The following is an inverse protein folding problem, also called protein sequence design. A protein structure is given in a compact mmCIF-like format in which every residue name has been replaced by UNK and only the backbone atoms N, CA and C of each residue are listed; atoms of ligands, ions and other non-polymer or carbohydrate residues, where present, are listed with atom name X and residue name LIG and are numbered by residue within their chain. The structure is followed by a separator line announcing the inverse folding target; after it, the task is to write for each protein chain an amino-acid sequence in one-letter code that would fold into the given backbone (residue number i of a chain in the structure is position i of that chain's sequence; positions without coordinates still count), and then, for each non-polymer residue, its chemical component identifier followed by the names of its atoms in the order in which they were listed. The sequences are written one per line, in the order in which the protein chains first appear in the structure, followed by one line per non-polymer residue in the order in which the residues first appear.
data_IF_914266242253
#
_entry.id   IF_914266242253
#
_cell.length_a   1.000
_cell.length_b   1.000
_cell.length_c   1.000
_cell.angle_alpha   90.00
_cell.angle_beta   90.00
_cell.angle_gamma   90.00
#
_symmetry.space_group_name_H-M   'P 1'
#
loop_
_entity.id
_entity.type
_entity.pdbx_description
1 polymer ?
#
# COMPACT_ATOMS: atom_id res chain seq x y z
N UNK A 1 8.94 15.92 10.54
CA UNK A 1 8.34 15.62 10.07
C UNK A 1 7.86 16.49 8.57
N UNK A 2 8.48 16.18 7.62
CA UNK A 2 7.66 16.45 5.91
C UNK A 2 6.17 16.46 5.86
N UNK A 3 5.67 17.59 5.26
CA UNK A 3 3.96 17.33 4.77
C UNK A 3 3.37 15.98 4.53
N UNK A 4 4.05 15.20 3.93
CA UNK A 4 3.71 14.31 3.42
C UNK A 4 3.64 13.01 3.97
N UNK A 5 5.17 12.81 5.37
CA UNK A 5 4.93 12.28 6.30
C UNK A 5 4.29 12.23 7.29
N UNK A 6 3.27 13.42 7.53
CA UNK A 6 2.03 14.10 8.39
C UNK A 6 1.00 13.46 7.88
N UNK A 7 0.98 12.95 6.52
CA UNK A 7 -0.34 12.92 5.82
C UNK A 7 -0.31 11.29 5.33
N UNK A 8 0.55 10.55 5.43
CA UNK A 8 0.80 9.47 5.29
C UNK A 8 0.71 8.48 6.71
N UNK A 9 0.17 9.15 7.75
CA UNK A 9 -0.07 8.33 8.97
C UNK A 9 -0.96 7.42 8.74
N UNK A 10 -1.17 6.11 9.57
CA UNK A 10 -2.53 5.67 9.55
C UNK A 10 -3.66 6.33 10.42
N UNK A 11 -4.62 6.34 9.80
CA UNK A 11 -6.21 6.79 10.68
C UNK A 11 -6.62 6.12 11.23
N UNK A 12 -6.39 4.98 11.58
CA UNK A 12 -6.90 4.02 12.07
C UNK A 12 -6.14 3.99 13.78
N UNK A 13 -7.34 3.77 14.85
CA UNK A 13 -6.79 3.91 16.09
C UNK A 13 -7.02 2.62 16.85
N UNK A 14 -6.79 1.58 16.15
CA UNK A 14 -6.84 0.10 17.41
C UNK A 14 -7.94 -0.10 17.66
N UNK A 15 -8.97 0.76 17.45
CA UNK A 15 -10.32 0.73 18.81
C UNK A 15 -11.52 0.91 17.71
N UNK A 16 -11.11 1.79 16.26
CA UNK A 16 -12.66 2.21 16.08
C UNK A 16 -13.32 0.68 15.00
N UNK A 17 -14.38 -0.15 14.72
CA UNK A 17 -15.30 -0.74 14.01
C UNK A 17 -15.97 0.19 12.48
N UNK A 18 -15.65 -0.58 11.79
CA UNK A 18 -16.37 0.25 10.43
C UNK A 18 -15.76 1.24 9.80
N UNK A 19 -14.31 0.76 10.15
CA UNK A 19 -13.19 1.52 9.41
C UNK A 19 -12.70 0.22 8.01
N UNK A 20 -12.16 1.62 7.34
CA UNK A 20 -11.50 0.66 6.37
C UNK A 20 -10.25 1.76 5.47
N UNK A 21 -9.05 1.42 5.63
CA UNK A 21 -7.88 2.17 5.04
C UNK A 21 -6.98 0.94 4.63
N UNK A 22 -6.71 1.88 3.44
CA UNK A 22 -5.73 1.40 2.01
C UNK A 22 -4.69 2.24 1.60
N UNK A 23 -3.64 1.76 1.57
CA UNK A 23 -2.33 2.21 0.96
C UNK A 23 -1.97 1.59 -0.19
N UNK A 24 -1.49 2.20 -1.14
CA UNK A 24 -1.34 1.84 -2.36
C UNK A 24 0.40 2.03 -3.20
N UNK A 25 0.76 0.95 -3.56
CA UNK A 25 2.22 1.37 -4.23
C UNK A 25 1.90 1.11 -5.54
N UNK A 26 2.62 2.27 -6.32
CA UNK A 26 2.33 2.10 -8.13
C UNK A 26 3.91 2.42 -8.73
N UNK A 27 4.58 1.17 -9.30
CA UNK A 27 5.73 1.49 -9.62
C UNK A 27 5.49 0.98 -11.05
N UNK A 28 6.07 1.58 -11.90
CA UNK A 28 6.55 1.27 -12.93
C UNK A 28 8.10 1.36 -13.66
N UNK A 29 8.89 0.21 -13.70
CA UNK A 29 9.84 0.36 -14.79
C UNK A 29 9.70 0.44 -16.02
N UNK A 30 10.61 1.77 -16.57
CA UNK A 30 10.14 1.70 -18.22
C UNK A 30 11.49 1.02 -18.64
N UNK A 31 12.24 0.70 -18.22
CA UNK A 31 13.56 -0.04 -18.68
C UNK A 31 13.17 -1.47 -18.77
N UNK A 32 13.05 -2.22 -17.90
CA UNK A 32 12.61 -3.65 -17.89
C UNK A 32 10.91 -3.63 -18.68
N UNK A 33 10.50 -2.44 -18.62
CA UNK A 33 8.99 -2.45 -19.18
C UNK A 33 7.94 -3.62 -18.13
N UNK A 34 8.59 -3.37 -16.96
CA UNK A 34 7.37 -3.96 -16.05
C UNK A 34 6.87 -3.31 -15.15
N UNK A 35 5.61 -3.64 -14.51
CA UNK A 35 5.04 -2.81 -13.14
C UNK A 35 4.83 -3.50 -12.70
N UNK A 36 4.51 -2.84 -11.23
CA UNK A 36 4.19 -3.55 -9.60
C UNK A 36 3.23 -2.65 -8.89
N UNK A 37 1.92 -3.27 -8.57
CA UNK A 37 1.10 -2.90 -7.86
C UNK A 37 0.95 -3.71 -6.13
N UNK A 38 1.55 -2.90 -5.83
CA UNK A 38 0.89 -3.31 -4.04
C UNK A 38 0.01 -2.65 -3.07
N UNK A 39 -1.11 -3.17 -2.73
CA UNK A 39 -2.28 -2.60 -2.02
C UNK A 39 -2.07 -3.90 -0.27
N UNK A 40 -2.28 -2.56 0.34
CA UNK A 40 -2.49 -2.82 1.41
C UNK A 40 -3.82 -2.90 2.16
N UNK A 41 -3.76 -3.15 2.55
CA UNK A 41 -5.75 -2.71 3.04
C UNK A 41 -5.92 -3.59 4.65
N UNK A 42 -6.54 -2.58 5.51
CA UNK A 42 -7.53 -3.12 6.85
C UNK A 42 -8.33 -2.96 6.59
N UNK A 43 -9.23 -3.92 7.11
CA UNK A 43 -10.48 -3.53 7.33
C UNK A 43 -11.35 -4.33 8.70
N UNK A 44 -11.91 -3.50 9.13
CA UNK A 44 -12.29 -3.41 10.24
C UNK A 44 -13.94 -3.35 10.48
N UNK A 45 -14.45 -4.15 9.80
CA UNK A 45 -15.87 -3.93 9.95
C UNK A 45 -17.22 -3.44 10.83
N UNK A 46 -18.24 -3.28 10.70
CA UNK A 46 -18.87 -2.80 11.91
C UNK A 46 -19.66 -4.28 12.52
N UNK A 47 -19.88 -5.46 11.77
CA UNK A 47 -19.63 -6.61 12.37
C UNK A 47 -19.04 -7.50 11.78
N UNK A 48 -18.36 -8.77 12.38
CA UNK A 48 -17.40 -9.42 12.14
C UNK A 48 -16.43 -9.19 12.17
N UNK A 49 -15.58 -10.41 11.71
CA UNK A 49 -13.39 -10.02 12.63
C UNK A 49 -13.33 -9.52 11.60
N UNK A 50 -12.17 -8.38 12.09
CA UNK A 50 -11.07 -7.65 11.49
C UNK A 50 -10.35 -8.62 10.40
N UNK A 51 -9.87 -7.98 9.19
CA UNK A 51 -8.73 -8.24 8.57
C UNK A 51 -7.39 -7.57 8.06
N UNK A 52 -6.80 -8.27 7.61
CA UNK A 52 -5.71 -7.04 6.85
C UNK A 52 -5.66 -7.96 5.35
N UNK A 53 -5.57 -7.71 4.44
CA UNK A 53 -4.89 -7.70 3.42
C UNK A 53 -4.33 -7.18 2.63
N UNK A 54 -2.74 -8.37 2.18
CA UNK A 54 -2.46 -7.84 1.04
C UNK A 54 -2.16 -8.27 -0.36
N UNK A 55 -2.10 -7.52 -1.61
CA UNK A 55 -2.28 -7.96 -2.36
C UNK A 55 -0.85 -7.25 -3.50
N UNK A 56 0.15 -8.39 -4.61
CA UNK A 56 0.49 -7.92 -5.56
C UNK A 56 0.18 -7.95 -6.46
N UNK A 57 0.60 -6.83 -7.72
CA UNK A 57 0.11 -7.27 -9.37
C UNK A 57 1.24 -7.20 -10.02
N UNK A 58 2.21 -7.70 -10.36
CA UNK A 58 2.87 -7.80 -11.10
C UNK A 58 2.48 -7.89 -12.99
N UNK A 59 2.89 -7.00 -13.72
CA UNK A 59 2.89 -6.67 -15.19
C UNK A 59 4.25 -6.88 -15.87
N UNK A 60 4.12 -7.60 -16.76
CA UNK A 60 5.29 -7.98 -17.99
C UNK A 60 4.87 -6.95 -19.26
N UNK A 61 5.33 -6.17 -19.78
CA UNK A 61 4.80 -5.55 -20.98
C UNK A 61 5.38 -5.98 -22.10
N UNK A 62 6.41 -7.21 -22.24
CA UNK A 62 7.79 -7.32 -22.68
C UNK A 62 6.98 -9.30 -23.09
N UNK A 63 6.44 -9.62 -21.65
CA UNK A 63 5.58 -11.16 -21.70
C UNK A 63 4.65 -10.70 -20.90
N UNK A 64 3.51 -10.87 -21.36
CA UNK A 64 2.08 -10.85 -20.96
C UNK A 64 1.63 -11.88 -19.79
N UNK A 65 2.40 -13.26 -20.57
CA UNK A 65 2.18 -14.65 -19.77
C UNK A 65 2.66 -14.30 -18.54
N UNK A 66 3.57 -13.59 -18.03
CA UNK A 66 4.27 -13.74 -16.86
C UNK A 66 3.75 -12.81 -16.15
N UNK A 67 2.53 -12.06 -16.13
CA UNK A 67 1.61 -11.38 -15.56
C UNK A 67 1.27 -11.89 -14.55
N UNK A 68 1.49 -11.60 -12.65
CA UNK A 68 1.11 -12.87 -11.84
C UNK A 68 -0.25 -11.55 -10.65
N UNK A 69 -1.09 -12.54 -10.34
CA UNK A 69 -1.53 -11.62 -9.61
C UNK A 69 -2.08 -12.24 -8.01
N UNK A 70 -1.68 -12.02 -6.65
CA UNK A 70 -1.54 -12.81 -5.34
C UNK A 70 -2.11 -12.03 -4.65
N UNK A 71 -3.28 -12.63 -3.94
CA UNK A 71 -3.43 -12.22 -2.45
C UNK A 71 -3.47 -13.02 -1.34
N UNK A 72 -3.65 -12.36 -0.32
CA UNK A 72 -3.21 -12.87 0.32
C UNK A 72 -4.26 -12.29 1.88
N UNK A 73 -5.47 -12.67 2.78
CA UNK A 73 -5.84 -12.34 3.74
C UNK A 73 -5.29 -12.83 5.07
N UNK A 74 -5.15 -12.22 6.08
CA UNK A 74 -4.58 -12.10 7.09
C UNK A 74 -5.59 -12.05 8.23
N UNK A 75 -5.48 -12.66 9.44
CA UNK A 75 -6.39 -12.55 11.01
C UNK A 75 -5.52 -11.18 11.03
N UNK A 76 -6.22 -10.05 11.97
CA UNK A 76 -5.43 -8.51 12.12
C UNK A 76 -4.54 -8.77 13.14
N UNK A 77 -4.75 -9.75 13.84
CA UNK A 77 -3.21 -10.28 14.77
C UNK A 77 -1.96 -10.49 14.04
N UNK A 78 -1.88 -10.38 12.69
CA UNK A 78 -1.15 -10.31 11.70
C UNK A 78 -0.74 -9.10 11.06
N UNK A 79 -1.57 -8.01 11.43
CA UNK A 79 -1.04 -6.53 11.07
C UNK A 79 -0.64 -5.54 11.94
N UNK A 80 0.15 -4.95 12.31
CA UNK A 80 0.72 -4.01 12.62
C UNK A 80 0.50 -2.55 12.26
N UNK A 81 0.34 -1.60 13.28
CA UNK A 81 0.33 -0.29 12.66
C UNK A 81 1.26 0.75 13.39
N UNK A 82 1.77 1.60 13.55
CA UNK A 82 2.61 2.33 13.83
C UNK A 82 2.67 3.96 13.43
N UNK A 83 2.08 5.06 14.19
CA UNK A 83 1.73 6.21 12.99
C UNK A 83 3.14 6.99 13.47
N UNK A 84 3.91 6.98 13.94
CA UNK A 84 5.16 7.53 14.51
C UNK A 84 6.26 7.22 14.99
N UNK A 85 7.46 6.55 14.32
CA UNK A 85 7.23 6.82 12.41
C UNK A 85 6.53 5.50 11.76
N UNK A 86 5.85 6.23 10.64
CA UNK A 86 4.75 5.48 10.29
C UNK A 86 4.70 4.20 9.73
N UNK A 87 4.71 3.18 9.80
CA UNK A 87 4.61 2.02 9.75
C UNK A 87 3.23 0.80 10.29
N UNK A 88 3.48 0.04 8.37
CA UNK A 88 2.07 -0.51 8.43
C UNK A 88 2.45 -2.29 7.84
N UNK A 89 2.34 -3.36 8.97
CA UNK A 89 2.95 -4.33 8.62
C UNK A 89 1.69 -5.08 8.78
N UNK A 90 1.39 -5.96 7.32
CA UNK A 90 0.46 -6.91 6.79
C UNK A 90 1.21 -8.44 6.62
N UNK A 91 1.43 -9.55 7.23
CA UNK A 91 2.13 -10.60 7.38
C UNK A 91 3.29 -9.86 7.97
N UNK A 92 4.21 -10.19 6.74
CA UNK A 92 6.12 -10.29 7.04
C UNK A 92 6.36 -8.88 6.09
N UNK A 93 4.96 -8.42 4.92
CA UNK A 93 5.34 -7.17 4.35
C UNK A 93 5.08 -6.15 5.03
N UNK A 94 5.91 -5.64 5.11
CA UNK A 94 6.16 -3.66 5.64
C UNK A 94 5.97 -2.47 4.86
N UNK A 95 5.80 -1.30 4.77
CA UNK A 95 5.20 -0.36 4.86
C UNK A 95 5.42 0.43 5.34
N UNK A 96 6.83 1.54 4.74
CA UNK A 96 7.21 2.75 5.43
C UNK A 96 7.08 3.78 4.81
N UNK A 97 7.25 5.05 5.33
CA UNK A 97 6.83 5.97 4.44
C UNK A 97 7.86 6.37 3.60
N UNK A 98 9.51 6.18 3.21
CA UNK A 98 10.44 5.45 2.36
C UNK A 98 10.71 4.61 1.89
N UNK A 99 10.12 3.54 2.23
CA UNK A 99 10.24 2.22 1.96
C UNK A 99 9.34 0.51 1.76
N UNK A 100 9.51 0.42 0.89
CA UNK A 100 8.73 -0.86 1.09
C UNK A 100 9.28 -2.43 0.96
N UNK A 101 9.00 -3.20 1.60
CA UNK A 101 9.64 -4.83 1.31
C UNK A 101 8.41 -5.87 1.87
N UNK A 102 8.89 -7.21 0.98
CA UNK A 102 7.19 -7.90 1.53
C UNK A 102 7.33 -8.81 0.28
N UNK A 103 6.46 -9.98 0.18
CA UNK A 103 6.59 -11.06 -0.79
C UNK A 103 5.02 -11.52 -0.10
N UNK A 104 4.45 -12.07 -2.01
CA UNK A 104 3.49 -13.18 -2.01
C UNK A 104 4.02 -14.29 -2.68
N UNK A 105 3.43 -15.59 -2.25
CA UNK A 105 3.94 -16.89 -2.91
C UNK A 105 2.43 -17.36 -2.56
N UNK A 106 2.06 -18.43 -4.40
CA UNK A 106 1.37 -19.73 -3.46
C UNK A 106 1.92 -20.15 -5.04
N UNK A 107 0.68 -21.37 -5.43
CA UNK A 107 1.10 -22.51 -6.58
C UNK A 107 1.15 -21.44 -7.64
N UNK A 108 1.02 -20.85 -8.34
CA UNK A 108 1.15 -19.75 -9.01
C UNK A 108 2.26 -19.29 -9.33
N UNK A 109 2.82 -18.95 -8.67
CA UNK A 109 4.22 -18.42 -8.42
C UNK A 109 4.39 -17.11 -7.45
N UNK A 110 5.54 -16.46 -7.60
CA UNK A 110 5.43 -15.76 -5.91
C UNK A 110 6.23 -13.60 -6.87
N UNK A 111 5.62 -12.79 -6.19
CA UNK A 111 6.15 -11.99 -6.63
C UNK A 111 6.80 -11.16 -4.76
N UNK A 112 7.69 -10.85 -5.23
CA UNK A 112 8.26 -10.21 -3.84
C UNK A 112 9.30 -8.64 -4.42
N UNK A 113 9.71 -7.46 -3.09
CA UNK A 113 9.43 -6.25 -3.30
C UNK A 113 10.51 -5.91 -2.53
N UNK A 114 11.48 -5.17 -2.37
CA UNK A 114 12.50 -4.20 -1.88
C UNK A 114 12.08 -2.92 -2.42
N UNK A 115 11.46 -1.90 -2.30
CA UNK A 115 11.52 -0.68 -2.63
C UNK A 115 11.98 0.11 -2.09
N UNK A 116 12.49 1.49 -2.16
CA UNK A 116 13.15 2.70 -1.51
C UNK A 116 12.72 3.69 -2.29
N UNK A 117 12.91 5.01 -1.49
CA UNK A 117 11.92 6.13 -2.00
C UNK A 117 12.41 7.32 -1.36
N UNK A 118 12.88 8.71 -2.46
CA UNK A 118 12.68 9.69 -1.75
C UNK A 118 11.51 10.41 -1.98
N UNK A 119 10.89 10.51 -0.60
CA UNK A 119 9.44 10.86 -0.27
C UNK A 119 9.32 12.67 -0.85
N UNK A 120 8.36 12.75 -1.31
CA UNK A 120 7.93 14.24 -1.68
C UNK A 120 7.87 14.86 -0.73
N UNK A 121 8.48 16.49 -0.52
CA UNK A 121 8.12 17.14 0.23
C UNK A 121 6.44 17.17 0.87
N UNK A 122 5.59 17.40 -0.65
CA UNK A 122 4.08 17.85 -0.56
C UNK A 122 3.41 16.21 -0.75
N UNK A 123 2.22 16.33 -0.47
CA UNK A 123 1.24 15.60 -0.82
C UNK A 123 0.23 15.83 -1.92
N UNK A 124 0.01 14.94 -2.84
CA UNK A 124 -0.44 15.50 -3.94
C UNK A 124 -1.76 15.36 -3.24
N UNK A 125 -2.73 16.36 -3.70
CA UNK A 125 -4.27 15.81 -3.23
C UNK A 125 -5.51 15.57 -4.40
N UNK A 126 -6.10 14.15 -4.57
CA UNK A 126 -7.32 14.50 -5.84
C UNK A 126 -7.81 14.96 -5.81
N UNK A 127 -8.78 16.14 -4.45
CA UNK A 127 -9.35 17.13 -4.54
C UNK A 127 -8.53 18.19 -4.45
N UNK A 128 -9.13 19.33 -4.65
CA UNK A 128 -8.49 20.46 -4.95
C UNK A 128 -9.00 21.67 -3.39
N UNK A 129 -9.78 20.87 -2.59
CA UNK A 129 -10.09 21.58 -1.34
C UNK A 129 -10.06 20.25 -0.16
N UNK A 130 -9.06 20.94 1.20
CA UNK A 130 -8.78 20.10 2.77
C UNK A 130 -9.85 19.72 2.74
N UNK A 131 -11.38 21.30 2.69
CA UNK A 131 -12.51 20.47 3.60
C UNK A 131 -12.92 19.20 3.17
N UNK A 132 -12.54 18.84 1.84
CA UNK A 132 -13.11 17.48 1.35
C UNK A 132 -13.11 16.30 2.24
N UNK A 133 -11.92 16.11 2.61
CA UNK A 133 -10.77 15.52 3.66
C UNK A 133 -11.43 15.00 4.87
N UNK A 134 -12.35 16.38 5.34
CA UNK A 134 -12.60 16.63 6.43
C UNK A 134 -13.78 16.13 7.06
N UNK A 135 -14.78 16.60 5.91
CA UNK A 135 -16.03 16.23 6.06
C UNK A 135 -16.59 14.99 5.80
N UNK A 136 -18.20 14.83 6.12
CA UNK A 136 -18.95 13.45 6.59
C UNK A 136 -19.10 12.72 5.04
N UNK A 137 -19.08 13.48 4.15
CA UNK A 137 -19.33 12.80 2.71
C UNK A 137 -17.57 12.91 1.96
N UNK A 138 -17.41 12.11 0.96
CA UNK A 138 -18.36 10.72 0.36
C UNK A 138 -18.01 9.69 1.52
N UNK A 139 -18.62 8.27 1.61
CA UNK A 139 -18.65 7.68 2.65
C UNK A 139 -17.17 6.76 2.30
N UNK A 140 -16.41 6.64 1.41
CA UNK A 140 -15.33 6.44 1.40
C UNK A 140 -14.61 7.49 0.89
N UNK A 141 -12.86 7.65 1.77
CA UNK A 141 -12.48 8.24 1.72
C UNK A 141 -11.24 7.80 1.26
N UNK A 142 -10.71 8.21 -0.01
CA UNK A 142 -9.41 7.87 -1.03
C UNK A 142 -8.43 9.36 -0.03
N UNK A 143 -6.95 8.80 0.22
CA UNK A 143 -6.13 9.61 0.84
C UNK A 143 -5.48 9.49 0.01
N UNK A 144 -4.56 10.23 -0.78
CA UNK A 144 -3.93 10.82 -1.98
C UNK A 144 -2.80 9.92 -1.90
N UNK A 145 -2.21 8.93 -2.80
CA UNK A 145 -0.84 8.37 -2.69
C UNK A 145 0.33 9.77 -2.46
N UNK A 146 1.44 9.61 -1.74
CA UNK A 146 2.45 10.52 -2.16
C UNK A 146 3.41 10.57 -3.68
N UNK A 147 2.95 11.59 -4.44
CA UNK A 147 3.15 12.13 -5.45
C UNK A 147 4.84 12.27 -5.80
N UNK A 148 4.96 11.02 -7.01
CA UNK A 148 6.09 11.31 -8.05
C UNK A 148 7.85 10.96 -7.19
N UNK A 149 7.74 10.24 -6.28
CA UNK A 149 9.23 9.52 -5.50
C UNK A 149 9.76 9.27 -6.87
N UNK A 150 10.83 9.16 -6.70
CA UNK A 150 12.31 8.54 -7.63
C UNK A 150 12.16 6.89 -6.62
N UNK A 151 12.16 5.84 -7.23
CA UNK A 151 11.84 4.77 -6.91
C UNK A 151 13.11 4.07 -7.37
N UNK A 152 14.06 3.59 -5.89
CA UNK A 152 15.14 2.32 -6.46
C UNK A 152 14.66 0.73 -5.53
N UNK A 153 15.15 0.07 -6.55
CA UNK A 153 14.37 -1.09 -5.64
C UNK A 153 14.59 -2.07 -6.92
N UNK A 154 14.37 -3.57 -5.98
CA UNK A 154 14.50 -4.78 -6.83
C UNK A 154 12.63 -5.10 -7.08
N UNK A 155 12.40 -5.87 -8.28
CA UNK A 155 11.41 -6.35 -8.14
C UNK A 155 11.90 -7.98 -8.71
N UNK A 156 11.52 -8.73 -8.08
CA UNK A 156 11.57 -10.15 -8.49
C UNK A 156 9.85 -11.17 -8.68
N UNK A 157 9.45 -10.99 -9.60
CA UNK A 157 8.73 -12.16 -9.43
C UNK A 157 9.44 -13.33 -10.82
N UNK A 158 8.54 -14.45 -9.77
CA UNK A 158 9.16 -15.78 -10.34
C UNK A 158 7.24 -16.56 -11.03
N UNK A 159 7.58 -16.90 -11.62
CA UNK A 159 6.10 -17.75 -12.54
C UNK A 159 7.02 -19.38 -12.04
#
# INVERSE_FOLDING_TARGET
MIPSERDNIARWDGLRRGFHEVYYLKLNDLNSGTALLVRYTLLVPRQGVPVAELWAVFFDHNDPTSNLVLKRTYPIIRAAIRRDPFCFRVGEAVLRHHRATGGLADEAGSITWDLSWEPSRETFYHFPRPALYKGAFPGRRSWPPVSRSVCGGAIRSTA
#
